data_IF_322226310595
#
_entry.id   IF_322226310595
#
_cell.length_a   1.000
_cell.length_b   1.000
_cell.length_c   1.000
_cell.angle_alpha   90.00
_cell.angle_beta   90.00
_cell.angle_gamma   90.00
#
_symmetry.space_group_name_H-M   'P 1'
#
loop_
_entity.id
_entity.type
_entity.pdbx_description
1 polymer ?
#
# COMPACT_ATOMS: atom_id res chain seq x y z
N UNK A 1 26.11 4.28 17.80
CA UNK A 1 26.94 3.10 18.28
C UNK A 1 26.97 2.52 19.77
N UNK A 2 26.43 1.33 20.06
CA UNK A 2 26.82 0.89 21.50
C UNK A 2 27.38 1.06 22.32
N UNK A 3 27.36 1.91 23.26
CA UNK A 3 28.78 2.49 24.62
C UNK A 3 29.17 1.05 25.30
N UNK A 4 30.29 1.76 24.81
CA UNK A 4 32.00 0.88 24.87
C UNK A 4 32.00 0.94 26.22
N UNK A 5 31.21 0.98 27.18
CA UNK A 5 31.07 1.45 29.02
C UNK A 5 30.06 0.48 29.17
N UNK A 6 30.12 -0.79 29.25
CA UNK A 6 28.90 -1.97 29.85
C UNK A 6 29.50 -2.19 31.45
N UNK A 7 29.98 -1.17 32.13
CA UNK A 7 30.80 -1.62 33.38
C UNK A 7 29.50 -2.25 33.97
N UNK A 8 29.13 -3.65 34.73
CA UNK A 8 28.21 -3.77 35.82
C UNK A 8 28.57 -2.03 37.23
N UNK A 9 27.00 -1.67 37.07
CA UNK A 9 26.84 -0.71 37.93
C UNK A 9 26.50 -1.73 39.21
N UNK A 10 27.59 -1.46 40.26
CA UNK A 10 27.18 -2.06 41.53
C UNK A 10 26.08 -1.75 42.31
N UNK A 11 25.10 -0.68 41.85
CA UNK A 11 23.74 -0.71 42.66
C UNK A 11 23.03 -1.16 41.66
N UNK A 12 23.07 -2.04 40.24
CA UNK A 12 22.24 -2.69 39.50
C UNK A 12 21.80 -4.04 39.70
N UNK A 13 21.64 -3.99 40.94
CA UNK A 13 21.30 -5.50 41.48
C UNK A 13 20.14 -6.50 40.48
N UNK A 14 19.79 -7.48 40.26
CA UNK A 14 18.79 -8.26 39.64
C UNK A 14 17.43 -8.28 40.38
N UNK A 15 17.10 -7.13 41.25
CA UNK A 15 16.02 -7.19 42.31
C UNK A 15 15.25 -5.98 41.82
N UNK A 16 16.30 -5.16 40.87
CA UNK A 16 15.81 -3.73 41.40
C UNK A 16 14.56 -3.60 40.02
N UNK A 17 13.62 -3.39 39.82
CA UNK A 17 12.96 -3.40 38.40
C UNK A 17 12.63 -2.09 37.65
N UNK A 18 13.97 -1.83 37.24
CA UNK A 18 13.74 -0.75 36.25
C UNK A 18 13.15 0.06 35.21
N UNK A 19 11.87 -1.04 35.21
CA UNK A 19 10.77 -0.73 34.70
C UNK A 19 9.15 -0.49 35.32
N UNK A 20 9.29 -0.41 36.57
CA UNK A 20 8.50 -0.10 37.55
C UNK A 20 8.06 1.87 37.16
N UNK A 21 6.97 1.90 37.27
CA UNK A 21 6.35 3.42 37.33
C UNK A 21 5.98 3.75 38.86
N UNK A 22 6.44 4.42 39.29
CA UNK A 22 6.07 4.81 40.35
C UNK A 22 5.31 5.89 40.10
N UNK A 23 3.83 6.10 40.97
CA UNK A 23 2.77 7.17 40.52
C UNK A 23 3.46 8.57 40.98
N UNK A 24 4.00 9.66 40.32
CA UNK A 24 4.07 10.98 40.67
C UNK A 24 3.49 11.64 41.38
N UNK A 25 3.60 12.39 42.81
CA UNK A 25 2.14 12.20 43.58
C UNK A 25 2.39 14.02 44.14
N UNK A 26 1.41 14.87 44.22
CA UNK A 26 1.94 16.19 44.49
C UNK A 26 2.48 17.05 45.14
N UNK A 27 3.00 15.85 46.35
CA UNK A 27 4.49 15.86 47.17
C UNK A 27 5.77 15.94 46.72
N UNK A 28 5.97 14.86 45.61
CA UNK A 28 7.23 15.26 44.84
C UNK A 28 6.86 16.61 44.18
N UNK A 29 6.46 17.54 43.84
CA UNK A 29 6.05 18.50 43.02
C UNK A 29 7.51 19.52 43.83
N UNK A 30 8.45 20.22 43.22
CA UNK A 30 9.05 21.58 43.45
C UNK A 30 8.69 22.54 42.92
N UNK A 31 7.10 22.33 43.10
CA UNK A 31 6.19 23.98 43.23
C UNK A 31 5.83 24.24 41.64
N UNK A 32 5.00 25.29 41.75
CA UNK A 32 4.41 25.61 40.63
C UNK A 32 5.02 26.60 39.10
N UNK A 33 5.05 25.87 38.04
CA UNK A 33 5.65 25.90 37.00
C UNK A 33 5.56 27.60 36.38
N UNK A 34 7.12 27.82 36.02
CA UNK A 34 7.38 29.68 35.65
C UNK A 34 6.85 29.79 34.63
N UNK A 35 6.45 28.69 33.49
CA UNK A 35 6.57 28.65 31.72
C UNK A 35 5.12 27.69 31.72
N UNK A 36 4.47 28.51 30.90
CA UNK A 36 2.96 27.81 30.44
C UNK A 36 3.33 26.88 29.05
N UNK A 37 2.92 25.60 28.85
CA UNK A 37 3.00 24.68 28.18
C UNK A 37 1.29 24.60 27.45
N UNK A 38 0.98 24.91 26.03
CA UNK A 38 -0.40 25.04 25.27
C UNK A 38 0.13 23.81 24.38
N UNK A 39 -1.27 23.12 24.42
CA UNK A 39 -1.42 22.53 22.83
C UNK A 39 -2.85 22.32 22.50
N UNK A 40 -2.72 22.55 20.72
CA UNK A 40 -3.73 22.73 20.28
C UNK A 40 -3.72 21.69 19.36
N UNK A 41 -5.03 20.88 19.48
CA UNK A 41 -5.70 20.27 17.80
C UNK A 41 -6.90 20.42 17.66
N UNK A 42 -7.08 20.12 16.25
CA UNK A 42 -8.18 20.71 15.59
C UNK A 42 -8.79 19.39 15.02
N UNK A 43 -10.39 19.69 15.29
CA UNK A 43 -11.28 18.47 15.51
C UNK A 43 -11.84 18.48 14.44
N UNK A 44 -12.62 17.58 13.19
CA UNK A 44 -13.88 17.74 11.74
C UNK A 44 -14.97 18.34 12.78
N UNK A 45 -15.68 19.29 11.62
CA UNK A 45 -17.21 19.34 12.18
C UNK A 45 -18.28 18.95 12.55
N UNK A 46 -18.30 17.80 12.30
CA UNK A 46 -18.74 16.78 12.27
C UNK A 46 -19.01 16.21 14.24
N UNK A 47 -17.68 16.57 14.30
CA UNK A 47 -17.56 15.70 15.92
C UNK A 47 -18.16 16.70 17.24
N UNK A 48 -18.37 18.10 16.54
CA UNK A 48 -18.73 18.88 17.56
C UNK A 48 -20.02 18.84 18.16
N UNK A 49 -21.17 18.50 18.03
CA UNK A 49 -22.25 18.10 18.63
C UNK A 49 -21.66 17.08 19.99
N UNK A 50 -21.16 16.36 19.36
CA UNK A 50 -20.38 14.65 20.30
C UNK A 50 -19.41 15.30 21.41
N UNK A 51 -18.56 16.65 21.09
CA UNK A 51 -17.52 17.22 21.69
C UNK A 51 -18.14 18.21 23.04
N UNK A 52 -19.40 18.68 22.33
CA UNK A 52 -20.19 19.89 23.08
C UNK A 52 -20.82 19.20 24.34
N UNK A 53 -21.33 17.98 23.85
CA UNK A 53 -21.92 17.46 25.35
C UNK A 53 -20.98 16.25 25.99
N UNK A 54 -19.72 15.93 25.87
CA UNK A 54 -19.00 15.42 26.55
C UNK A 54 -17.72 16.31 27.20
N UNK A 55 -17.81 17.36 26.96
CA UNK A 55 -16.72 18.57 27.28
C UNK A 55 -16.62 18.97 28.39
N UNK A 56 -17.62 18.80 29.50
CA UNK A 56 -17.60 18.70 30.63
C UNK A 56 -17.17 17.77 31.54
N UNK A 57 -17.19 16.53 31.33
CA UNK A 57 -16.30 15.47 31.40
C UNK A 57 -14.45 15.34 31.29
N UNK A 58 -14.75 16.03 30.22
CA UNK A 58 -13.24 15.96 30.22
C UNK A 58 -12.24 17.20 30.61
N UNK A 59 -13.21 18.41 31.44
CA UNK A 59 -12.73 19.33 31.86
C UNK A 59 -12.58 18.80 33.58
N UNK A 60 -13.73 18.08 34.04
CA UNK A 60 -13.48 18.11 35.42
C UNK A 60 -12.53 16.51 35.36
N UNK A 61 -12.19 15.57 34.42
CA UNK A 61 -10.91 14.88 34.53
C UNK A 61 -9.91 14.99 34.72
N UNK A 62 -9.71 16.46 33.62
CA UNK A 62 -8.25 17.20 33.48
C UNK A 62 -7.85 18.09 34.62
N UNK A 63 -8.62 18.85 35.10
CA UNK A 63 -9.16 20.07 36.57
C UNK A 63 -8.22 18.93 37.55
N UNK A 64 -8.70 17.61 37.83
CA UNK A 64 -7.96 16.39 39.32
C UNK A 64 -6.06 17.04 39.06
N UNK A 65 -5.79 16.88 37.53
CA UNK A 65 -4.47 17.41 37.10
C UNK A 65 -3.60 18.95 36.97
N UNK A 66 -5.07 19.98 37.37
CA UNK A 66 -4.57 20.90 37.15
C UNK A 66 -4.60 21.85 35.73
N UNK A 67 -4.68 21.03 34.93
CA UNK A 67 -5.15 21.32 33.62
C UNK A 67 -6.09 21.78 32.85
N UNK A 68 -6.13 23.30 32.87
CA UNK A 68 -7.20 24.00 31.68
C UNK A 68 -7.15 23.64 30.27
N UNK A 69 -8.76 23.50 29.98
CA UNK A 69 -9.45 23.05 28.80
C UNK A 69 -9.88 23.69 28.00
N UNK A 70 -10.02 24.15 26.91
CA UNK A 70 -10.87 24.74 25.99
C UNK A 70 -11.22 24.28 25.12
N UNK A 71 -12.44 24.17 24.23
CA UNK A 71 -12.63 24.11 23.78
C UNK A 71 -13.41 24.71 22.45
N UNK A 72 -13.18 25.33 21.10
CA UNK A 72 -13.23 26.68 20.36
C UNK A 72 -14.19 25.52 19.17
N UNK A 73 -15.60 26.30 19.17
CA UNK A 73 -16.85 25.57 18.44
C UNK A 73 -16.50 26.43 17.14
N UNK A 74 -16.23 27.78 16.96
CA UNK A 74 -15.96 28.22 15.63
C UNK A 74 -14.46 28.23 15.02
N UNK A 75 -13.60 28.06 15.61
CA UNK A 75 -12.33 27.62 14.94
C UNK A 75 -12.28 26.33 14.39
N UNK A 76 -13.20 25.34 15.81
CA UNK A 76 -13.21 23.69 15.47
C UNK A 76 -11.48 23.44 16.37
N UNK A 77 -11.14 23.95 17.26
CA UNK A 77 -10.15 23.83 17.77
C UNK A 77 -10.46 22.88 19.11
N UNK A 78 -9.54 22.28 19.89
CA UNK A 78 -9.52 21.65 21.00
C UNK A 78 -7.98 22.09 22.03
N UNK A 79 -7.76 23.01 22.81
CA UNK A 79 -6.40 22.98 23.74
C UNK A 79 -6.24 22.72 24.86
N UNK A 80 -5.56 22.49 25.66
CA UNK A 80 -5.06 21.67 26.84
C UNK A 80 -3.64 23.05 27.30
N UNK A 81 -3.65 23.25 28.23
CA UNK A 81 -2.52 24.08 29.01
C UNK A 81 -2.30 24.19 30.39
N UNK A 82 -1.35 24.05 30.14
CA UNK A 82 -0.52 23.85 32.19
C UNK A 82 -0.95 25.08 32.59
N UNK A 83 -1.28 25.23 34.14
CA UNK A 83 -1.56 26.56 34.77
C UNK A 83 -0.85 26.48 36.30
N UNK A 84 -0.76 27.25 36.31
CA UNK A 84 0.09 27.29 37.98
C UNK A 84 -0.56 26.22 39.38
N UNK A 85 -1.51 25.83 38.79
CA UNK A 85 -2.11 24.61 39.97
C UNK A 85 -1.50 22.84 39.19
N UNK A 86 -0.74 22.78 38.40
CA UNK A 86 -0.68 21.58 37.69
C UNK A 86 0.74 21.43 38.59
N UNK A 87 0.85 20.06 38.86
CA UNK A 87 1.93 19.58 39.67
C UNK A 87 2.68 18.50 39.03
N UNK A 88 2.16 17.51 38.26
CA UNK A 88 3.06 16.46 37.52
C UNK A 88 3.55 17.22 35.76
N UNK A 89 4.71 17.23 35.66
CA UNK A 89 5.52 17.97 34.58
C UNK A 89 4.68 17.15 33.09
N UNK A 90 4.47 15.84 33.52
CA UNK A 90 4.29 15.03 31.81
C UNK A 90 2.64 14.86 31.87
N UNK A 91 1.64 15.21 32.59
CA UNK A 91 0.72 15.41 32.71
C UNK A 91 0.30 15.88 31.26
N UNK A 92 0.89 16.95 31.03
CA UNK A 92 0.56 17.97 29.90
C UNK A 92 0.43 16.95 28.37
N UNK A 93 1.40 16.30 27.76
CA UNK A 93 1.80 15.37 27.38
C UNK A 93 0.63 13.81 27.04
N UNK A 94 0.31 13.84 28.34
CA UNK A 94 -0.91 12.61 28.59
C UNK A 94 -2.47 13.79 27.57
N UNK A 95 -2.57 14.86 28.17
CA UNK A 95 -3.42 15.99 27.73
C UNK A 95 -3.96 16.22 26.61
N UNK A 96 -2.40 16.81 25.66
CA UNK A 96 -2.38 16.76 24.57
C UNK A 96 -2.49 14.94 23.63
N UNK A 97 -2.37 14.29 23.96
CA UNK A 97 -3.04 12.87 23.98
C UNK A 97 -4.36 12.35 23.68
N UNK A 98 -4.94 12.96 25.12
CA UNK A 98 -6.23 13.03 25.07
C UNK A 98 -7.13 13.72 24.08
N UNK A 99 -6.69 15.10 23.51
CA UNK A 99 -7.43 15.94 22.51
C UNK A 99 -7.37 14.92 21.29
N UNK A 100 -6.04 14.70 20.99
CA UNK A 100 -5.69 14.14 19.64
C UNK A 100 -6.40 12.58 19.18
N UNK A 101 -7.30 11.89 20.76
CA UNK A 101 -7.67 10.77 20.59
C UNK A 101 -9.41 11.20 20.44
N UNK A 102 -9.70 12.59 21.21
CA UNK A 102 -11.15 13.24 20.72
C UNK A 102 -11.37 13.42 19.53
N UNK A 103 -10.32 13.91 19.09
CA UNK A 103 -10.08 14.24 17.15
C UNK A 103 -10.48 13.32 16.60
N UNK A 104 -10.10 11.95 16.88
CA UNK A 104 -9.98 10.61 15.55
C UNK A 104 -11.28 10.27 16.23
N UNK A 105 -12.22 10.42 17.13
CA UNK A 105 -13.57 9.97 17.32
C UNK A 105 -13.86 8.82 18.58
N UNK A 106 -12.86 8.99 19.23
CA UNK A 106 -12.63 8.04 20.47
C UNK A 106 -13.36 8.32 21.41
N UNK A 107 -14.67 7.88 21.66
CA UNK A 107 -15.92 8.26 22.74
C UNK A 107 -14.86 8.74 24.06
N UNK A 108 -15.25 9.93 24.64
CA UNK A 108 -14.51 10.63 26.09
C UNK A 108 -14.45 9.57 27.38
N UNK A 109 -15.02 8.51 28.10
CA UNK A 109 -15.04 7.85 28.45
C UNK A 109 -13.85 6.98 28.84
N UNK A 110 -13.65 6.59 27.44
CA UNK A 110 -12.13 5.31 26.98
C UNK A 110 -11.51 6.40 26.73
N UNK A 111 -11.10 7.35 25.87
CA UNK A 111 -10.07 8.39 25.54
C UNK A 111 -9.37 9.26 27.37
N UNK A 112 -10.69 9.08 28.28
CA UNK A 112 -9.77 9.51 29.52
C UNK A 112 -9.27 8.44 30.05
N UNK A 113 -9.18 7.50 29.88
CA UNK A 113 -8.07 6.24 30.77
C UNK A 113 -6.21 7.00 30.18
N UNK A 114 -6.24 7.86 29.31
CA UNK A 114 -4.82 8.05 28.81
C UNK A 114 -4.14 8.60 29.94
N UNK A 115 -5.29 9.56 30.73
CA UNK A 115 -4.69 9.94 32.08
C UNK A 115 -4.08 9.52 33.18
N UNK A 116 -4.04 7.96 33.11
CA UNK A 116 -3.70 6.43 33.83
C UNK A 116 -2.30 6.37 33.57
N UNK A 117 -1.17 6.19 34.15
CA UNK A 117 -0.30 5.81 34.23
C UNK A 117 -0.13 4.22 33.70
N UNK A 118 0.82 3.74 32.45
CA UNK A 118 0.91 2.97 32.00
C UNK A 118 0.51 2.80 30.76
N UNK A 119 -1.31 3.07 30.25
CA UNK A 119 -2.04 4.07 29.47
C UNK A 119 -1.08 4.16 28.29
N UNK A 120 -0.98 3.99 27.10
CA UNK A 120 0.06 5.20 26.20
C UNK A 120 -1.26 5.11 24.52
N UNK A 121 -1.02 5.68 24.02
CA UNK A 121 -1.68 5.86 22.51
C UNK A 121 -0.61 5.96 21.33
N UNK A 122 -1.55 5.22 20.15
CA UNK A 122 -0.75 5.09 19.00
C UNK A 122 -1.81 5.45 17.69
N UNK A 123 -1.57 6.30 17.06
CA UNK A 123 -2.65 6.92 16.13
C UNK A 123 -1.30 6.20 14.71
N UNK A 124 -1.98 5.13 14.52
CA UNK A 124 -0.85 4.79 12.78
C UNK A 124 -2.10 5.36 11.88
N UNK A 125 -1.08 6.37 10.87
CA UNK A 125 -1.79 6.31 9.32
C UNK A 125 -1.77 5.39 8.22
N UNK A 126 -2.75 5.08 7.98
CA UNK A 126 -2.92 3.89 6.97
C UNK A 126 -3.36 3.81 5.85
N UNK A 127 -3.89 6.13 5.52
CA UNK A 127 -4.03 6.33 3.93
C UNK A 127 -2.49 6.20 3.12
N UNK A 128 -1.67 5.98 3.32
CA UNK A 128 -0.42 6.27 2.23
C UNK A 128 0.10 5.39 2.19
N UNK A 129 -0.62 4.00 2.77
CA UNK A 129 0.32 2.84 2.33
C UNK A 129 -0.12 1.94 1.25
N UNK A 130 -2.05 2.28 0.38
CA UNK A 130 -2.05 1.92 -0.35
C UNK A 130 -2.74 2.95 -1.45
N UNK A 131 -2.67 2.52 -2.64
CA UNK A 131 -2.27 3.57 -3.65
C UNK A 131 -4.20 3.68 -4.35
N UNK A 132 -4.44 2.35 -4.17
CA UNK A 132 -5.85 2.04 -4.93
C UNK A 132 -6.85 2.39 -3.72
N UNK A 133 -7.65 3.39 -3.61
CA UNK A 133 -9.14 3.83 -3.07
C UNK A 133 -9.99 2.05 -2.94
N UNK A 134 -10.39 1.86 -4.32
CA UNK A 134 -10.97 0.30 -3.68
C UNK A 134 -10.54 -0.68 -2.95
N UNK A 135 -9.05 -0.84 -2.95
CA UNK A 135 -8.16 -1.38 -2.46
C UNK A 135 -7.64 -1.26 -0.57
N UNK A 136 -7.78 0.24 -0.61
CA UNK A 136 -7.33 0.67 0.65
C UNK A 136 -8.88 0.16 1.57
N UNK A 137 -9.96 0.31 1.03
CA UNK A 137 -11.00 -0.24 1.55
C UNK A 137 -11.08 -1.08 2.15
N UNK A 138 -11.23 -2.23 1.04
CA UNK A 138 -11.10 -3.83 1.34
C UNK A 138 -9.83 -3.82 2.91
N UNK A 139 -8.73 -3.59 2.43
CA UNK A 139 -7.99 -3.53 3.41
C UNK A 139 -8.31 -2.92 4.97
N UNK A 140 -8.59 -2.25 5.03
CA UNK A 140 -8.95 -1.48 6.08
C UNK A 140 -10.14 -2.30 6.97
N UNK A 141 -11.46 -3.09 5.97
CA UNK A 141 -12.39 -3.64 6.17
C UNK A 141 -11.86 -5.08 6.57
N UNK A 142 -11.08 -5.35 6.20
CA UNK A 142 -10.37 -6.96 6.67
C UNK A 142 -9.93 -6.77 8.47
N UNK A 143 -9.33 -5.32 8.43
CA UNK A 143 -8.75 -5.45 9.93
C UNK A 143 -9.83 -5.47 10.78
N UNK A 144 -10.79 -4.58 10.32
CA UNK A 144 -12.42 -4.72 10.85
C UNK A 144 -12.59 -5.92 11.40
N UNK A 145 -12.72 -6.76 10.07
CA UNK A 145 -13.04 -8.56 10.15
C UNK A 145 -15.03 -8.38 9.86
N UNK A 146 -15.66 -9.62 9.90
CA UNK A 146 -16.80 -9.91 9.49
C UNK A 146 -17.72 -9.19 11.14
N UNK A 147 -18.65 -8.66 11.08
CA UNK A 147 -18.85 -7.98 12.42
C UNK A 147 -18.14 -7.46 13.57
N UNK A 148 -16.52 -7.08 13.37
CA UNK A 148 -15.52 -6.74 13.93
C UNK A 148 -15.21 -7.85 14.98
N UNK A 149 -15.08 -9.10 14.49
CA UNK A 149 -14.67 -10.30 15.02
C UNK A 149 -13.33 -10.13 15.21
N UNK A 150 -12.55 -9.48 14.34
CA UNK A 150 -10.81 -9.54 13.86
C UNK A 150 -10.32 -8.75 15.09
N UNK A 151 -11.02 -7.35 14.82
CA UNK A 151 -10.99 -6.53 15.44
C UNK A 151 -11.00 -6.98 17.52
N UNK A 152 -12.30 -7.32 17.33
CA UNK A 152 -12.10 -7.78 18.90
C UNK A 152 -11.58 -8.51 19.67
N UNK A 153 -11.17 -9.32 18.30
CA UNK A 153 -10.18 -11.03 18.95
C UNK A 153 -8.48 -10.23 19.22
N UNK A 154 -8.25 -9.24 18.38
CA UNK A 154 -7.29 -8.60 18.07
C UNK A 154 -7.14 -7.40 19.61
N UNK A 155 -7.83 -6.87 19.98
CA UNK A 155 -8.46 -6.34 21.55
C UNK A 155 -8.02 -6.73 22.52
N UNK A 156 -8.67 -8.19 22.53
CA UNK A 156 -8.31 -8.88 23.62
C UNK A 156 -7.08 -9.58 23.93
N UNK A 157 -6.39 -10.04 22.64
CA UNK A 157 -4.94 -10.36 23.11
C UNK A 157 -4.13 -9.10 23.36
N UNK A 158 -4.29 -8.44 23.32
CA UNK A 158 -3.01 -7.05 23.07
C UNK A 158 -3.57 -6.73 24.45
N UNK A 159 -4.93 -6.54 24.98
CA UNK A 159 -5.05 -5.62 26.09
C UNK A 159 -5.31 -4.27 25.28
N UNK A 160 -5.51 -3.64 24.13
CA UNK A 160 -5.47 -2.41 23.66
C UNK A 160 -7.45 -2.55 23.09
N UNK A 161 -7.66 -0.84 23.61
CA UNK A 161 -8.62 -0.51 22.74
C UNK A 161 -8.17 -0.17 21.01
N UNK A 162 -9.30 -0.56 20.25
CA UNK A 162 -8.89 0.02 18.47
C UNK A 162 -9.77 0.34 17.94
N UNK A 163 -9.63 1.79 17.49
CA UNK A 163 -10.54 2.69 16.35
C UNK A 163 -10.28 2.45 14.85
N UNK A 164 -10.79 1.61 14.49
CA UNK A 164 -10.47 2.00 13.02
C UNK A 164 -11.58 3.66 12.36
N UNK A 165 -11.18 4.32 11.83
CA UNK A 165 -11.98 5.43 11.58
C UNK A 165 -11.20 6.46 10.44
N UNK A 166 -12.10 5.93 9.45
CA UNK A 166 -11.23 7.38 8.24
C UNK A 166 -9.93 6.46 7.66
N UNK A 167 -9.11 7.29 7.70
CA UNK A 167 -7.82 7.25 7.53
C UNK A 167 -6.55 6.49 8.56
N UNK A 168 -7.25 6.37 9.42
CA UNK A 168 -6.07 6.44 10.44
C UNK A 168 -6.90 5.01 11.40
N UNK A 169 -5.92 4.57 12.23
CA UNK A 169 -6.38 3.57 12.88
C UNK A 169 -5.93 4.37 14.67
N UNK A 170 -6.69 4.44 15.23
CA UNK A 170 -6.22 4.89 16.62
C UNK A 170 -5.80 3.74 17.67
N UNK A 171 -5.06 3.16 18.49
CA UNK A 171 -5.25 2.72 19.32
C UNK A 171 -4.97 3.25 20.80
N UNK A 172 -5.36 2.47 21.36
CA UNK A 172 -4.95 2.86 23.19
C UNK A 172 -4.66 1.64 24.10
N UNK A 173 -3.40 1.95 25.13
CA UNK A 173 -2.85 0.56 25.95
C UNK A 173 -1.93 0.44 26.23
N UNK A 174 -1.72 -0.82 26.47
CA UNK A 174 0.00 -1.16 27.25
C UNK A 174 1.37 -0.71 25.96
N UNK A 175 2.97 -0.50 26.14
CA UNK A 175 3.45 0.13 24.78
C UNK A 175 3.74 -1.14 24.15
N UNK A 176 3.60 -2.96 25.11
CA UNK A 176 3.68 -3.95 24.30
C UNK A 176 2.75 -4.22 23.58
N UNK A 177 1.40 -4.10 23.81
CA UNK A 177 0.06 -4.05 22.74
C UNK A 177 0.01 -3.13 21.52
N UNK A 178 0.30 -1.73 22.09
CA UNK A 178 0.51 -0.84 20.56
C UNK A 178 1.75 -1.06 20.04
N UNK A 179 2.85 -1.75 19.51
CA UNK A 179 3.88 -2.74 19.24
C UNK A 179 3.45 -3.52 18.26
N UNK A 180 2.93 -4.74 18.96
CA UNK A 180 2.22 -5.46 18.34
C UNK A 180 0.67 -4.98 16.87
N UNK A 181 -0.47 -4.46 17.99
CA UNK A 181 -1.08 -3.91 16.94
C UNK A 181 -0.55 -2.88 15.91
N UNK A 182 0.66 -2.44 15.82
CA UNK A 182 1.18 -1.64 14.76
C UNK A 182 1.30 -2.39 13.36
N UNK A 183 2.70 -3.61 14.34
CA UNK A 183 2.67 -4.49 13.42
C UNK A 183 1.55 -4.89 12.47
N UNK A 184 0.62 -5.12 13.34
CA UNK A 184 -0.47 -6.20 12.64
C UNK A 184 -0.88 -5.53 11.13
N UNK A 185 -1.59 -3.53 12.08
CA UNK A 185 -1.95 -2.98 11.24
C UNK A 185 -1.27 -2.75 9.93
N UNK A 186 -0.37 -2.39 9.96
CA UNK A 186 0.66 -2.36 8.80
C UNK A 186 0.95 -3.34 8.03
N UNK A 187 1.03 -4.75 8.35
CA UNK A 187 1.21 -5.88 7.37
C UNK A 187 -0.11 -5.92 6.95
N UNK A 188 -1.39 -6.01 7.15
CA UNK A 188 -2.72 -6.25 6.86
C UNK A 188 -2.31 -4.99 5.70
N UNK A 189 -2.49 -4.13 5.34
CA UNK A 189 -2.21 -3.04 4.62
C UNK A 189 -0.81 -3.57 3.81
N UNK A 190 -0.04 -4.16 4.18
CA UNK A 190 0.80 -4.52 2.78
C UNK A 190 0.40 -6.17 2.52
N UNK A 191 -0.59 -6.54 2.86
CA UNK A 191 -1.45 -7.39 2.08
C UNK A 191 -1.26 -8.73 2.71
N UNK A 192 -0.74 -8.97 3.71
CA UNK A 192 -0.96 -9.67 4.67
C UNK A 192 -2.35 -10.03 5.44
N UNK A 193 -3.23 -11.24 6.02
CA UNK A 193 -4.17 -11.39 6.73
C UNK A 193 -4.22 -11.45 8.14
N UNK A 194 -4.93 -10.33 8.90
CA UNK A 194 -4.30 -10.18 9.98
C UNK A 194 -4.68 -11.56 10.66
N UNK A 195 -5.59 -12.25 10.38
CA UNK A 195 -5.96 -13.48 11.37
C UNK A 195 -4.34 -14.72 11.50
N UNK A 196 -3.62 -14.36 10.28
CA UNK A 196 -2.13 -15.19 10.33
C UNK A 196 -1.44 -14.39 11.80
N UNK A 197 -1.23 -13.27 12.15
CA UNK A 197 -0.53 -12.91 13.19
C UNK A 197 -1.16 -12.74 14.44
N UNK A 198 -3.05 -13.05 14.17
CA UNK A 198 -3.83 -13.57 15.66
C UNK A 198 -3.32 -14.42 15.89
N UNK A 199 -2.83 -15.46 15.33
CA UNK A 199 -2.61 -17.09 15.22
C UNK A 199 -1.52 -16.97 15.78
N UNK A 200 0.03 -16.11 15.31
CA UNK A 200 0.74 -15.98 15.73
C UNK A 200 0.95 -15.29 17.35
N UNK A 201 -0.02 -14.60 17.63
CA UNK A 201 -0.12 -13.98 18.94
C UNK A 201 -0.65 -14.76 19.93
N UNK A 202 -1.64 -15.89 19.43
CA UNK A 202 -2.41 -16.94 20.59
C UNK A 202 -1.37 -17.60 20.83
N UNK A 203 -0.35 -18.16 19.75
CA UNK A 203 0.45 -18.90 20.08
C UNK A 203 1.58 -18.43 20.77
N UNK A 204 1.84 -17.35 20.33
CA UNK A 204 3.45 -16.71 21.97
C UNK A 204 2.18 -16.22 23.22
N UNK A 205 1.51 -16.47 23.22
CA UNK A 205 0.57 -15.90 24.60
C UNK A 205 0.66 -17.32 25.14
N UNK A 206 0.32 -18.37 24.54
CA UNK A 206 0.78 -19.85 25.14
C UNK A 206 1.79 -20.05 25.82
N UNK A 207 2.75 -20.15 24.60
CA UNK A 207 4.57 -20.14 24.61
C UNK A 207 4.58 -19.23 25.69
N UNK A 208 4.58 -17.76 26.30
CA UNK A 208 4.79 -17.18 27.32
C UNK A 208 4.28 -17.75 28.62
N UNK A 209 3.68 -18.73 29.28
CA UNK A 209 2.70 -19.04 29.83
C UNK A 209 4.03 -20.04 30.44
N UNK A 210 4.66 -20.96 29.67
CA UNK A 210 5.83 -21.89 29.96
C UNK A 210 7.08 -21.17 30.39
N UNK A 211 7.38 -21.48 31.68
CA UNK A 211 8.68 -20.50 32.21
C UNK A 211 10.21 -21.19 31.38
N UNK A 212 9.90 -22.56 31.10
CA UNK A 212 10.70 -23.44 30.32
C UNK A 212 11.55 -23.28 28.98
N UNK A 213 10.67 -22.15 28.08
CA UNK A 213 11.24 -21.91 26.82
C UNK A 213 11.24 -20.23 27.39
N UNK A 214 11.11 -19.48 27.83
CA UNK A 214 10.89 -18.17 27.93
C UNK A 214 12.54 -17.81 27.58
N UNK A 215 13.24 -18.28 27.31
CA UNK A 215 14.91 -17.92 26.86
C UNK A 215 14.95 -18.38 25.35
N UNK A 216 13.87 -19.16 24.75
CA UNK A 216 14.47 -19.89 23.53
C UNK A 216 13.60 -18.71 22.48
N UNK A 217 14.27 -19.32 21.22
CA UNK A 217 13.65 -18.92 20.11
C UNK A 217 12.66 -19.28 19.67
N UNK A 218 11.48 -18.45 19.49
CA UNK A 218 10.07 -19.52 19.54
C UNK A 218 10.02 -19.52 17.74
N UNK A 219 11.10 -18.96 16.99
CA UNK A 219 10.76 -18.87 15.77
C UNK A 219 10.08 -20.48 15.12
N UNK A 220 10.97 -21.50 15.24
CA UNK A 220 10.42 -23.11 15.08
C UNK A 220 8.51 -23.27 15.62
N UNK A 221 7.90 -22.71 16.58
CA UNK A 221 6.74 -22.76 16.83
C UNK A 221 5.64 -22.53 16.10
N UNK A 222 6.34 -20.88 15.12
CA UNK A 222 5.45 -19.95 15.00
C UNK A 222 5.12 -20.75 13.61
N UNK A 223 4.00 -19.99 12.99
CA UNK A 223 3.85 -20.54 11.90
C UNK A 223 4.33 -19.59 10.98
N UNK A 224 4.93 -20.12 9.65
CA UNK A 224 5.65 -19.40 8.64
C UNK A 224 4.72 -19.08 7.16
N UNK A 225 3.94 -17.69 7.34
CA UNK A 225 2.70 -17.71 6.60
C UNK A 225 3.52 -16.70 4.99
N UNK A 226 5.12 -17.20 4.85
CA UNK A 226 5.68 -16.43 3.71
C UNK A 226 4.79 -17.19 2.42
N UNK A 227 4.71 -16.06 1.11
CA UNK A 227 4.29 -16.36 0.26
C UNK A 227 5.51 -17.20 -0.36
N UNK A 228 4.69 -18.19 -0.79
CA UNK A 228 5.82 -19.29 -1.61
C UNK A 228 5.24 -18.88 -3.11
N UNK A 229 5.91 -18.04 -3.37
CA UNK A 229 5.96 -17.74 -4.77
C UNK A 229 6.98 -18.37 -5.43
N UNK A 230 6.11 -19.09 -6.65
CA UNK A 230 7.20 -20.61 -7.54
C UNK A 230 7.60 -19.11 -8.02
N UNK A 231 9.07 -19.08 -7.67
CA UNK A 231 9.96 -17.79 -8.38
C UNK A 231 10.36 -18.23 -10.12
N UNK A 232 9.63 -19.06 -10.54
CA UNK A 232 10.10 -19.82 -11.63
C UNK A 232 8.25 -19.33 -12.31
N UNK A 233 7.80 -18.77 -12.62
CA UNK A 233 7.29 -18.02 -13.81
C UNK A 233 7.64 -18.37 -15.01
N UNK A 234 6.48 -19.37 -16.10
CA UNK A 234 7.01 -19.58 -16.94
C UNK A 234 7.23 -18.58 -18.28
N UNK A 235 8.43 -18.28 -18.65
CA UNK A 235 8.45 -16.86 -19.46
C UNK A 235 7.69 -17.96 -20.55
N UNK A 236 6.74 -17.00 -21.64
CA UNK A 236 5.88 -17.52 -22.52
C UNK A 236 7.21 -17.42 -23.52
N UNK A 237 7.35 -18.44 -24.44
CA UNK A 237 7.59 -18.46 -25.92
C UNK A 237 7.94 -17.26 -26.51
N UNK A 238 6.67 -16.34 -27.15
CA UNK A 238 6.44 -15.25 -27.48
C UNK A 238 6.59 -13.85 -26.34
N UNK A 239 7.95 -13.46 -26.21
CA UNK A 239 7.78 -12.34 -25.18
C UNK A 239 7.67 -11.35 -26.16
N UNK A 240 6.71 -10.16 -25.78
CA UNK A 240 6.43 -8.65 -26.68
C UNK A 240 7.29 -8.16 -26.03
N UNK A 241 8.84 -8.07 -26.30
CA UNK A 241 9.63 -6.57 -26.44
C UNK A 241 8.70 -5.28 -25.84
N UNK A 242 8.44 -5.05 -24.68
CA UNK A 242 7.74 -3.33 -25.06
C UNK A 242 8.72 -2.57 -25.65
N UNK A 243 10.29 -2.31 -25.09
CA UNK A 243 11.04 -1.41 -26.05
C UNK A 243 10.57 -0.80 -27.65
N UNK A 244 10.34 -1.69 -28.06
CA UNK A 244 9.69 -1.74 -29.71
C UNK A 244 8.21 -0.58 -29.54
N UNK A 245 7.86 -0.07 -28.57
CA UNK A 245 6.38 0.50 -28.42
C UNK A 245 6.54 1.81 -27.53
N UNK A 246 7.78 2.63 -28.65
CA UNK A 246 8.04 4.14 -28.23
C UNK A 246 6.73 4.52 -28.14
N UNK A 247 6.58 5.76 -27.03
CA UNK A 247 4.86 6.62 -26.51
C UNK A 247 5.48 7.55 -27.55
N UNK A 248 4.19 7.62 -28.79
CA UNK A 248 3.91 9.10 -29.30
C UNK A 248 2.81 9.83 -29.11
N UNK A 249 2.72 10.57 -29.11
CA UNK A 249 2.11 11.83 -28.45
C UNK A 249 1.11 11.77 -29.32
N UNK A 250 1.28 11.92 -30.65
CA UNK A 250 -0.17 11.38 -31.67
C UNK A 250 -0.47 10.49 -31.99
N UNK A 251 -1.54 10.16 -32.00
CA UNK A 251 -2.93 9.32 -32.09
C UNK A 251 -1.99 9.14 -34.01
N UNK A 252 -2.15 7.55 -33.95
CA UNK A 252 -1.97 7.22 -34.99
C UNK A 252 -3.31 7.36 -36.15
N UNK A 253 -3.06 7.97 -37.53
CA UNK A 253 -4.33 8.20 -38.48
C UNK A 253 -5.24 7.10 -38.11
N UNK A 254 -6.68 7.05 -37.84
CA UNK A 254 -7.94 6.62 -38.39
C UNK A 254 -7.73 5.61 -39.37
N UNK A 255 -8.02 4.67 -39.75
CA UNK A 255 -8.43 3.76 -40.82
C UNK A 255 -9.45 4.23 -41.54
N UNK A 256 -9.36 5.04 -43.00
CA UNK A 256 -10.00 5.49 -43.65
C UNK A 256 -11.74 4.60 -44.02
N UNK A 257 -12.46 5.13 -44.28
CA UNK A 257 -13.78 4.40 -44.60
C UNK A 257 -13.65 4.25 -45.93
N UNK A 258 -14.60 3.12 -46.24
CA UNK A 258 -14.27 2.47 -47.84
C UNK A 258 -15.23 4.00 -49.10
N UNK A 259 -15.74 4.98 -48.18
CA UNK A 259 -16.04 6.25 -49.17
C UNK A 259 -15.15 7.10 -48.95
N UNK A 260 -14.30 6.95 -47.81
CA UNK A 260 -13.05 8.35 -48.08
C UNK A 260 -11.92 7.56 -48.69
N UNK A 261 -11.88 6.65 -48.71
CA UNK A 261 -10.88 5.77 -49.72
C UNK A 261 -11.32 5.80 -51.23
N UNK A 262 -12.73 6.14 -51.85
CA UNK A 262 -13.19 6.12 -53.27
C UNK A 262 -13.36 7.66 -53.44
N UNK A 263 -13.31 8.32 -52.44
CA UNK A 263 -13.09 9.70 -52.32
C UNK A 263 -11.70 10.47 -53.40
N UNK A 264 -10.84 9.86 -52.21
CA UNK A 264 -9.44 10.10 -52.66
C UNK A 264 -9.39 9.36 -53.62
N UNK A 265 -9.58 8.33 -54.34
CA UNK A 265 -9.49 7.62 -55.11
C UNK A 265 -10.46 7.80 -56.64
N UNK A 266 -11.17 9.12 -56.43
CA UNK A 266 -11.69 9.77 -57.19
C UNK A 266 -12.66 8.83 -57.35
N UNK A 267 -12.86 7.32 -57.58
CA UNK A 267 -13.65 5.97 -58.03
C UNK A 267 -15.16 6.83 -57.91
N UNK A 268 -15.58 7.44 -56.46
CA UNK A 268 -17.00 7.90 -55.85
C UNK A 268 -17.74 8.51 -56.86
N UNK A 269 -17.03 9.48 -57.77
CA UNK A 269 -17.32 10.74 -58.21
C UNK A 269 -17.54 10.17 -59.82
N UNK A 270 -16.81 9.31 -60.01
CA UNK A 270 -17.56 8.06 -61.40
C UNK A 270 -19.07 7.44 -61.50
N UNK A 271 -19.37 8.17 -62.37
CA UNK A 271 -20.93 6.91 -62.89
C UNK A 271 -20.09 5.72 -63.03
N UNK A 272 -21.63 5.02 -63.01
CA UNK A 272 -21.17 3.96 -63.36
C UNK A 272 -20.51 2.83 -65.44
N UNK A 273 -21.26 3.73 -65.76
CA UNK A 273 -20.96 3.83 -66.91
C UNK A 273 -19.36 4.18 -67.52
N UNK A 274 -19.09 4.89 -66.63
CA UNK A 274 -17.32 5.76 -66.53
C UNK A 274 -16.67 4.92 -66.16
N UNK A 275 -17.00 3.72 -65.27
CA UNK A 275 -16.12 2.68 -64.39
C UNK A 275 -16.05 1.56 -65.74
N UNK A 276 -17.09 1.22 -65.77
CA UNK A 276 -17.25 0.03 -67.22
C UNK A 276 -16.70 0.22 -68.10
N UNK A 277 -16.41 1.45 -68.15
CA UNK A 277 -15.48 1.83 -69.69
C UNK A 277 -13.43 1.59 -69.23
N UNK A 278 -13.42 2.13 -67.95
CA UNK A 278 -12.09 2.15 -67.62
C UNK A 278 -11.70 0.63 -66.99
N UNK A 279 -12.54 0.37 -66.71
CA UNK A 279 -12.40 -1.23 -66.55
C UNK A 279 -12.30 -2.23 -67.64
N UNK A 280 -12.85 -1.95 -68.72
CA UNK A 280 -12.96 -2.31 -70.42
C UNK A 280 -11.16 -2.29 -70.85
N UNK A 281 -11.26 -0.65 -70.93
CA UNK A 281 -9.52 -0.34 -71.25
C UNK A 281 -8.52 -1.14 -70.65
N UNK A 282 -8.37 -0.74 -69.11
CA UNK A 282 -7.71 -1.79 -68.67
C UNK A 282 -7.03 -3.28 -68.76
N UNK A 283 -8.86 -4.24 -69.01
CA UNK A 283 -8.54 -5.04 -69.35
C UNK A 283 -7.81 -5.30 -71.03
N UNK A 284 -8.08 -4.59 -71.75
CA UNK A 284 -8.01 -4.39 -73.11
C UNK A 284 -6.24 -4.14 -73.19
N UNK A 285 -5.82 -3.49 -72.34
CA UNK A 285 -4.39 -3.14 -71.88
C UNK A 285 -3.48 -4.28 -71.32
N UNK A 286 -4.54 -5.13 -70.43
CA UNK A 286 -3.46 -5.88 -69.57
C UNK A 286 -3.58 -7.41 -70.88
N UNK A 287 -4.69 -7.21 -71.74
CA UNK A 287 -4.71 -8.63 -72.56
C UNK A 287 -3.04 -8.24 -73.69
N UNK A 288 -3.02 -6.57 -74.13
CA UNK A 288 -1.59 -6.29 -74.93
C UNK A 288 -0.69 -7.17 -74.23
N UNK A 289 -0.33 -6.19 -73.05
CA UNK A 289 0.67 -6.65 -72.37
C UNK A 289 1.15 -8.71 -72.11
N UNK A 290 0.04 -9.03 -71.78
CA UNK A 290 0.20 -10.51 -71.64
C UNK A 290 0.37 -11.05 -73.18
N UNK A 291 0.07 -11.01 -74.20
CA UNK A 291 0.37 -11.04 -75.40
C UNK A 291 2.11 -10.48 -75.94
N UNK A 292 2.42 -9.40 -75.69
CA UNK A 292 3.48 -8.37 -75.87
C UNK A 292 4.68 -9.93 -74.98
N UNK A 293 4.33 -10.05 -73.68
CA UNK A 293 4.81 -11.15 -72.48
C UNK A 293 5.63 -12.29 -73.43
N UNK A 294 4.24 -12.92 -73.71
CA UNK A 294 4.09 -14.04 -74.85
C UNK A 294 4.97 -14.38 -75.76
N UNK A 295 4.77 -13.19 -76.80
CA UNK A 295 5.93 -12.87 -78.25
C UNK A 295 7.38 -12.67 -77.68
N UNK A 296 7.69 -12.29 -76.24
CA UNK A 296 8.77 -11.91 -75.58
C UNK A 296 9.74 -13.59 -74.78
N UNK A 297 8.63 -14.33 -74.60
CA UNK A 297 8.97 -15.65 -74.18
C UNK A 297 8.99 -16.46 -75.30
N UNK A 298 8.12 -16.34 -76.23
CA UNK A 298 8.51 -17.17 -77.57
C UNK A 298 9.36 -16.41 -78.50
N UNK A 299 9.66 -15.21 -78.38
CA UNK A 299 11.35 -14.99 -78.69
C UNK A 299 12.56 -15.70 -78.43
N UNK A 300 12.92 -15.79 -77.06
CA UNK A 300 13.60 -15.99 -75.93
C UNK A 300 13.79 -17.51 -76.41
N UNK A 301 12.48 -18.35 -76.54
CA UNK A 301 12.36 -19.70 -76.56
C UNK A 301 13.07 -19.88 -78.49
N UNK A 302 13.22 -18.98 -78.88
CA UNK A 302 13.79 -19.73 -80.44
C UNK A 302 15.65 -19.20 -80.58
N UNK A 303 16.22 -18.67 -79.71
CA UNK A 303 17.16 -18.47 -79.17
C UNK A 303 18.22 -19.91 -78.43
N UNK A 304 19.11 -20.55 -79.45
CA UNK A 304 20.04 -21.85 -78.86
C UNK A 304 20.27 -20.74 -77.26
N UNK A 305 20.44 -21.88 -76.30
CA UNK A 305 21.13 -21.65 -75.05
C UNK A 305 22.53 -22.17 -75.61
N UNK A 306 23.74 -21.18 -75.34
CA UNK A 306 24.93 -21.18 -75.18
C UNK A 306 25.67 -22.89 -74.64
N UNK A 307 25.76 -23.60 -75.16
CA UNK A 307 26.42 -24.85 -74.49
C UNK A 307 28.08 -25.00 -74.23
N UNK A 308 28.55 -25.50 -73.36
CA UNK A 308 30.02 -25.73 -72.43
C UNK A 308 30.55 -26.92 -72.84
N UNK A 309 31.64 -27.15 -73.69
CA UNK A 309 31.84 -28.58 -73.82
C UNK A 309 32.45 -29.22 -73.30
N UNK A 310 32.59 -30.29 -72.85
CA UNK A 310 33.07 -31.37 -71.73
C UNK A 310 33.90 -32.38 -72.38
N UNK A 311 34.86 -33.18 -71.75
CA UNK A 311 36.17 -34.23 -71.99
C UNK A 311 35.61 -35.58 -71.36
N UNK A 312 35.96 -36.41 -72.81
CA UNK A 312 35.74 -38.04 -72.56
C UNK A 312 36.65 -38.60 -72.24
N UNK A 313 36.94 -39.59 -71.21
CA UNK A 313 37.46 -40.22 -70.41
C UNK A 313 37.78 -41.88 -71.04
N UNK A 314 38.96 -42.46 -71.42
CA UNK A 314 39.22 -43.97 -71.76
C UNK A 314 39.26 -44.64 -70.66
N UNK A 315 38.89 -46.14 -71.38
CA UNK A 315 38.34 -47.44 -70.61
C UNK A 315 39.80 -47.94 -70.77
N UNK A 316 40.76 -48.83 -69.77
CA UNK A 316 41.65 -49.85 -69.37
C UNK A 316 41.34 -51.10 -69.48
N UNK A 317 41.66 -52.41 -69.96
CA UNK A 317 41.43 -53.93 -70.32
C UNK A 317 42.26 -54.32 -69.27
N UNK A 318 41.98 -55.70 -68.94
CA UNK A 318 43.01 -56.22 -68.01
C UNK A 318 43.28 -57.47 -69.19
N UNK A 319 44.52 -57.74 -68.27
CA UNK A 319 44.91 -59.30 -68.74
C UNK A 319 44.98 -60.14 -67.94
N UNK A 320 45.38 -61.10 -68.25
CA UNK A 320 45.56 -62.68 -68.02
C UNK A 320 46.92 -63.78 -68.92
#
# INVERSE_FOLDING_TARGET
>A
MPSTHKKEKPWDTDDIDKWKIDPFTKEDSSGAFLEESSFMTLFPKYRERYLKDSWPLVTKSLEKYGIDAVLDLIEGSMTVKTTRKTYDPAAVLNARDLIKLLARSVPAPQAIKILEDGMACDIIKIRSMVRNKERFVKRRQRILGQNGTTLKALELLTQTYILVHGNTVSVMGPFKGLKEVRRVVEDTMQNVHPIYLIKELMIKRELAKDPALAHEDWSRYLPNFKKRTLSKRHKPHVVTDKSKKTYTPFPPAPEKSKVDMQIESGEYFLGKEAKQRMAEQERAEKSKQKKEEKKREREKEYVPPEESAAKSKKRKTSHE
#
